data_IF_985760327408
#
_entry.id   IF_985760327408
#
_cell.length_a   1.000
_cell.length_b   1.000
_cell.length_c   1.000
_cell.angle_alpha   90.00
_cell.angle_beta   90.00
_cell.angle_gamma   90.00
#
_symmetry.space_group_name_H-M   'P 1'
#
loop_
_entity.id
_entity.type
_entity.pdbx_description
1 polymer ?
#
# COMPACT_ATOMS: atom_id res chain seq x y z
N UNK A 1 23.46 78.67 1.34
CA UNK A 1 24.49 78.60 1.33
C UNK A 1 24.66 77.22 2.63
N UNK A 2 25.82 76.47 2.67
CA UNK A 2 26.45 75.16 3.35
C UNK A 2 25.79 73.59 3.61
N UNK A 3 26.22 72.98 3.56
CA UNK A 3 27.00 72.15 3.76
C UNK A 3 27.08 70.98 4.65
N UNK A 4 27.69 70.05 4.28
CA UNK A 4 28.23 68.99 4.97
C UNK A 4 27.36 67.93 5.95
N UNK A 5 27.62 66.73 5.82
CA UNK A 5 28.58 65.97 5.52
C UNK A 5 27.99 64.33 5.88
N UNK A 6 28.44 63.47 5.06
CA UNK A 6 28.75 62.29 4.92
C UNK A 6 29.02 61.62 6.63
N UNK A 7 27.89 60.41 6.42
CA UNK A 7 28.70 59.22 7.15
C UNK A 7 28.23 57.95 6.89
N UNK A 8 28.98 57.05 5.97
CA UNK A 8 28.48 55.86 5.38
C UNK A 8 28.86 54.97 6.75
N UNK A 9 27.88 54.37 7.49
CA UNK A 9 28.27 52.84 8.23
C UNK A 9 27.60 51.62 6.86
N UNK A 10 28.49 51.36 6.50
CA UNK A 10 28.45 49.96 6.11
C UNK A 10 28.08 48.74 6.72
N UNK A 11 26.86 48.44 6.82
CA UNK A 11 26.76 47.17 7.93
C UNK A 11 26.33 45.68 6.74
N UNK A 12 27.43 45.35 7.21
CA UNK A 12 27.80 43.70 6.34
C UNK A 12 26.78 42.79 7.01
N UNK A 13 25.65 42.88 6.21
CA UNK A 13 24.65 41.80 6.03
C UNK A 13 25.42 40.50 5.80
N UNK A 14 25.15 39.80 7.33
CA UNK A 14 26.18 38.40 7.21
C UNK A 14 25.03 37.42 7.01
N UNK A 15 24.37 37.36 6.11
CA UNK A 15 23.61 35.79 4.93
C UNK A 15 23.93 34.69 5.62
N UNK A 16 23.27 34.29 6.82
CA UNK A 16 23.58 33.01 7.19
C UNK A 16 22.51 32.25 5.85
N UNK A 17 23.43 31.20 4.54
CA UNK A 17 22.75 30.29 4.33
C UNK A 17 22.24 29.32 5.18
N UNK A 18 21.23 29.31 5.74
CA UNK A 18 20.85 28.07 6.43
C UNK A 18 20.19 27.15 4.97
N UNK A 19 21.16 26.82 4.86
CA UNK A 19 20.54 25.51 3.72
C UNK A 19 19.46 24.77 4.65
N UNK A 20 18.40 25.05 3.75
CA UNK A 20 17.29 23.44 3.70
C UNK A 20 17.69 22.67 3.14
N UNK A 21 18.33 21.53 4.06
CA UNK A 21 18.41 20.54 3.59
C UNK A 21 16.62 19.65 3.78
N UNK A 22 15.58 20.37 3.38
CA UNK A 22 14.79 19.31 3.15
C UNK A 22 14.93 18.10 1.62
N UNK A 23 14.70 17.02 3.17
CA UNK A 23 15.02 15.89 2.41
C UNK A 23 14.05 15.55 1.80
N UNK A 24 14.34 15.48 0.37
CA UNK A 24 13.02 14.60 -1.20
C UNK A 24 12.92 13.63 0.11
N UNK A 25 11.46 13.79 0.01
CA UNK A 25 10.55 13.00 0.73
C UNK A 25 10.86 11.44 -0.16
N UNK A 26 11.03 10.02 0.31
CA UNK A 26 11.48 9.12 -0.90
C UNK A 26 9.74 9.28 -1.55
N UNK A 27 10.37 9.17 -2.82
CA UNK A 27 8.94 8.77 -3.97
C UNK A 27 8.65 7.60 -3.43
N UNK A 28 7.75 7.46 -4.40
CA UNK A 28 6.97 6.18 -3.80
C UNK A 28 7.19 5.30 -4.74
N UNK A 29 7.20 4.22 -4.61
CA UNK A 29 7.77 2.87 -5.78
C UNK A 29 6.98 2.50 -7.04
N UNK A 30 7.38 2.59 -8.60
CA UNK A 30 6.47 2.67 -9.40
C UNK A 30 6.11 1.52 -9.57
N UNK A 31 4.82 1.22 -10.00
CA UNK A 31 4.72 -0.28 -10.19
C UNK A 31 5.52 -1.35 -10.67
N UNK A 32 5.86 -0.81 -11.84
CA UNK A 32 7.05 -1.83 -12.19
C UNK A 32 8.20 -2.40 -10.69
N UNK A 33 8.95 -1.37 -10.10
CA UNK A 33 10.22 -1.62 -8.99
C UNK A 33 9.02 -2.71 -8.00
N UNK A 34 7.67 -2.22 -8.12
CA UNK A 34 6.78 -3.22 -7.29
C UNK A 34 6.85 -4.67 -7.39
N UNK A 35 6.62 -4.78 -9.09
CA UNK A 35 7.06 -5.97 -9.69
C UNK A 35 8.18 -6.78 -9.22
N UNK A 36 8.89 -5.75 -9.74
CA UNK A 36 10.54 -6.49 -9.79
C UNK A 36 11.25 -6.96 -8.86
N UNK A 37 10.96 -6.22 -7.58
CA UNK A 37 10.95 -6.73 -6.39
C UNK A 37 10.27 -8.26 -5.79
N UNK A 38 9.16 -7.73 -5.97
CA UNK A 38 8.32 -9.19 -5.99
C UNK A 38 8.63 -10.49 -6.28
N UNK A 39 9.00 -10.13 -7.63
CA UNK A 39 9.64 -11.59 -8.59
C UNK A 39 10.87 -11.55 -8.04
N UNK A 40 12.05 -10.81 -7.80
CA UNK A 40 13.26 -11.39 -6.87
C UNK A 40 13.02 -11.53 -5.73
N UNK A 41 12.22 -11.95 -5.57
CA UNK A 41 11.86 -12.34 -3.40
C UNK A 41 11.39 -13.89 -4.10
N UNK A 42 10.79 -13.67 -4.73
CA UNK A 42 10.09 -15.06 -5.17
C UNK A 42 10.63 -15.91 -6.07
N UNK A 43 11.61 -15.14 -7.06
CA UNK A 43 12.37 -15.99 -7.53
C UNK A 43 13.98 -16.64 -6.51
N UNK A 44 14.35 -16.31 -5.47
CA UNK A 44 15.08 -16.68 -4.29
C UNK A 44 14.27 -17.76 -3.53
N UNK A 45 13.28 -17.35 -3.38
CA UNK A 45 12.84 -18.35 -1.97
C UNK A 45 11.99 -20.01 -2.82
N UNK A 46 11.52 -19.49 -4.79
CA UNK A 46 11.53 -20.64 -4.80
C UNK A 46 12.24 -21.64 -6.39
N UNK A 47 13.51 -21.01 -6.07
CA UNK A 47 14.21 -21.05 -7.70
C UNK A 47 13.60 -20.89 -8.93
N UNK A 48 13.46 -19.80 -8.80
CA UNK A 48 12.20 -19.43 -9.99
C UNK A 48 13.17 -19.39 -11.50
N UNK A 49 12.86 -20.25 -12.64
CA UNK A 49 13.28 -20.45 -14.12
C UNK A 49 13.29 -19.15 -14.56
N UNK A 50 14.31 -18.68 -15.40
CA UNK A 50 14.07 -17.32 -16.40
C UNK A 50 12.49 -17.15 -17.31
N UNK A 51 12.04 -18.22 -17.76
CA UNK A 51 10.79 -18.43 -18.45
C UNK A 51 9.29 -18.10 -17.28
N UNK A 52 9.81 -18.60 -15.68
CA UNK A 52 9.00 -18.63 -14.76
C UNK A 52 8.53 -16.98 -14.06
N UNK A 53 10.02 -16.17 -14.07
CA UNK A 53 10.36 -14.51 -13.84
C UNK A 53 9.14 -14.09 -14.96
N UNK A 54 9.19 -14.08 -16.29
CA UNK A 54 9.05 -13.92 -17.06
C UNK A 54 7.43 -13.79 -16.91
N UNK A 55 6.45 -14.75 -16.81
CA UNK A 55 5.44 -15.18 -16.63
C UNK A 55 4.57 -14.13 -14.98
N UNK A 56 5.80 -14.93 -14.43
CA UNK A 56 5.61 -13.94 -13.04
C UNK A 56 5.62 -12.27 -13.14
N UNK A 57 6.26 -11.82 -13.77
CA UNK A 57 6.25 -10.20 -14.18
C UNK A 57 5.01 -10.06 -15.03
N UNK A 58 4.64 -10.60 -15.91
CA UNK A 58 3.50 -10.43 -16.93
C UNK A 58 1.85 -10.11 -15.53
N UNK A 59 2.00 -11.20 -14.78
CA UNK A 59 0.71 -11.90 -14.29
C UNK A 59 0.92 -10.86 -12.92
N UNK A 60 1.87 -10.22 -11.91
CA UNK A 60 2.09 -9.05 -11.39
C UNK A 60 1.82 -7.87 -12.02
N UNK A 61 2.27 -7.72 -13.02
CA UNK A 61 1.64 -6.25 -13.76
C UNK A 61 0.72 -5.62 -13.64
N UNK A 62 -0.21 -7.06 -14.71
CA UNK A 62 -1.64 -7.14 -14.71
C UNK A 62 -2.14 -6.98 -13.09
N UNK A 63 -1.85 -7.73 -12.20
CA UNK A 63 -2.70 -7.34 -10.78
C UNK A 63 -2.20 -5.80 -10.61
N UNK A 64 -0.99 -5.55 -10.25
CA UNK A 64 -0.77 -4.47 -10.01
C UNK A 64 -1.43 -3.10 -10.34
N UNK A 65 -1.76 -3.27 -11.76
CA UNK A 65 -2.37 -2.31 -12.61
C UNK A 65 -3.72 -1.93 -12.29
N UNK A 66 -4.71 -3.67 -12.04
CA UNK A 66 -5.72 -3.82 -11.46
C UNK A 66 -5.80 -2.89 -10.11
N UNK A 67 -4.84 -3.31 -9.40
CA UNK A 67 -4.90 -2.57 -7.81
C UNK A 67 -5.06 -0.99 -7.96
N UNK A 68 -4.19 -0.56 -8.64
CA UNK A 68 -4.03 0.87 -8.92
C UNK A 68 -5.56 1.44 -8.90
N UNK A 69 -5.91 1.01 -10.01
CA UNK A 69 -7.59 1.27 -10.60
C UNK A 69 -8.63 0.79 -9.54
N UNK A 70 -8.10 0.07 -8.56
CA UNK A 70 -9.23 -0.57 -7.13
C UNK A 70 -9.03 0.78 -6.37
N UNK A 71 -7.90 0.65 -6.06
CA UNK A 71 -7.22 1.71 -5.20
C UNK A 71 -7.95 3.25 -5.84
N UNK A 72 -7.90 3.83 -6.38
CA UNK A 72 -8.31 4.82 -6.82
C UNK A 72 -10.17 5.10 -6.89
N UNK A 73 -10.78 3.95 -7.57
CA UNK A 73 -12.37 4.04 -7.19
C UNK A 73 -12.36 3.93 -5.98
N UNK A 74 -12.00 2.70 -5.16
CA UNK A 74 -12.04 2.95 -3.43
C UNK A 74 -12.03 4.42 -2.85
N UNK A 75 -10.90 5.11 -2.90
CA UNK A 75 -10.60 6.10 -2.95
C UNK A 75 -12.16 7.44 -2.82
N UNK A 76 -12.64 7.47 -3.98
CA UNK A 76 -13.76 8.14 -4.62
C UNK A 76 -14.76 7.67 -3.56
N UNK A 77 -14.74 6.38 -3.69
CA UNK A 77 -15.91 5.68 -3.47
C UNK A 77 -15.70 6.25 -1.41
N UNK A 78 -14.92 6.20 -0.94
CA UNK A 78 -14.69 6.49 0.81
C UNK A 78 -14.84 8.26 0.46
N UNK A 79 -15.00 9.44 -0.41
CA UNK A 79 -15.14 10.38 -0.52
C UNK A 79 -16.39 10.93 -0.91
N UNK A 80 -17.21 9.92 -1.21
CA UNK A 80 -18.95 9.79 -1.34
C UNK A 80 -19.46 10.06 -0.51
N UNK A 81 -19.18 8.85 0.68
CA UNK A 81 -19.18 8.39 1.15
C UNK A 81 -19.47 9.04 2.70
N UNK A 82 -18.25 9.89 2.58
CA UNK A 82 -18.20 10.95 3.44
C UNK A 82 -19.13 12.51 3.20
N UNK A 83 -19.03 12.65 2.17
CA UNK A 83 -19.92 13.72 1.83
C UNK A 83 -21.68 13.26 1.93
N UNK A 84 -21.94 11.84 1.65
CA UNK A 84 -23.47 11.72 2.11
C UNK A 84 -23.29 11.77 3.61
N UNK A 85 -22.25 11.49 4.17
CA UNK A 85 -22.45 11.24 6.02
C UNK A 85 -22.72 12.92 6.47
N UNK A 86 -21.69 13.45 6.04
CA UNK A 86 -21.71 15.12 6.24
C UNK A 86 -23.29 15.76 6.22
N UNK A 87 -24.11 15.21 4.90
CA UNK A 87 -25.62 15.80 4.58
C UNK A 87 -26.70 15.08 4.88
N UNK A 88 -26.20 13.75 5.79
CA UNK A 88 -27.02 13.03 6.19
C UNK A 88 -28.05 12.54 5.67
N UNK A 89 -27.45 11.43 4.31
CA UNK A 89 -28.31 11.08 3.56
C UNK A 89 -28.03 9.61 3.57
N UNK A 90 -29.17 9.22 4.14
CA UNK A 90 -29.04 7.56 4.39
C UNK A 90 -29.39 6.55 3.17
N UNK A 91 -29.77 7.21 2.71
CA UNK A 91 -29.96 6.69 1.14
C UNK A 91 -28.51 6.51 0.62
N UNK A 92 -27.59 7.74 0.05
CA UNK A 92 -26.86 7.29 -0.61
C UNK A 92 -25.53 6.58 0.30
N UNK A 93 -25.47 6.85 1.66
CA UNK A 93 -24.48 6.01 2.78
C UNK A 93 -24.82 4.50 2.56
N UNK A 94 -25.79 4.05 2.37
CA UNK A 94 -25.88 2.64 2.13
C UNK A 94 -25.88 2.56 0.67
N UNK A 95 -25.83 2.66 -0.48
CA UNK A 95 -25.13 2.97 -1.90
C UNK A 95 -23.80 3.26 -1.77
N UNK A 96 -23.19 4.01 -1.14
CA UNK A 96 -21.70 3.52 -1.12
C UNK A 96 -20.90 3.13 -0.28
N UNK A 97 -21.54 2.49 0.62
CA UNK A 97 -20.81 1.49 1.41
C UNK A 97 -20.94 -0.13 0.88
N UNK A 98 -22.30 -0.36 0.00
CA UNK A 98 -22.02 -1.19 -1.04
C UNK A 98 -21.27 -1.38 -1.75
N UNK A 99 -21.05 0.06 -2.48
CA UNK A 99 -20.05 0.13 -4.03
C UNK A 99 -18.93 -0.96 -2.97
N UNK A 100 -18.24 0.30 -1.83
CA UNK A 100 -17.18 -0.21 -1.23
C UNK A 100 -16.74 -1.66 -1.11
N UNK A 101 -17.86 -2.14 -0.53
CA UNK A 101 -17.64 -3.60 -0.60
C UNK A 101 -17.64 -4.72 -1.67
N UNK A 102 -18.52 -4.04 -3.08
CA UNK A 102 -18.24 -4.64 -3.86
C UNK A 102 -16.74 -4.47 -4.15
N UNK A 103 -16.22 -3.17 -4.48
CA UNK A 103 -14.64 -3.04 -4.64
C UNK A 103 -13.23 -4.02 -3.63
N UNK A 104 -13.85 -4.23 -2.80
CA UNK A 104 -13.23 -4.74 -2.02
C UNK A 104 -12.95 -6.14 -2.43
N UNK A 105 -14.38 -6.53 -2.78
CA UNK A 105 -14.48 -8.00 -3.55
C UNK A 105 -13.83 -8.18 -4.01
N UNK A 106 -13.81 -7.37 -5.37
CA UNK A 106 -12.72 -7.43 -6.90
C UNK A 106 -11.21 -6.79 -6.25
N UNK A 107 -10.63 -6.87 -4.94
CA UNK A 107 -9.02 -6.43 -5.03
C UNK A 107 -9.20 -7.69 -4.49
N UNK A 108 -9.52 -8.68 -3.69
CA UNK A 108 -9.43 -9.82 -3.17
C UNK A 108 -9.29 -10.47 -4.78
N UNK A 109 -10.04 -10.53 -5.11
CA UNK A 109 -10.81 -11.85 -6.49
C UNK A 109 -9.52 -10.98 -7.49
N UNK A 110 -8.60 -9.47 -7.65
CA UNK A 110 -7.46 -9.78 -8.22
C UNK A 110 -6.67 -10.35 -7.76
N UNK A 111 -6.21 -10.16 -6.86
CA UNK A 111 -5.31 -11.42 -5.86
C UNK A 111 -4.75 -12.59 -5.74
N UNK A 112 -6.21 -13.19 -5.97
CA UNK A 112 -6.73 -14.48 -5.63
C UNK A 112 -6.27 -15.31 -7.03
N UNK A 113 -6.72 -14.49 -8.01
CA UNK A 113 -6.66 -15.04 -9.68
C UNK A 113 -4.96 -14.48 -9.91
N UNK A 114 -4.37 -13.24 -9.78
CA UNK A 114 -2.47 -13.35 -10.25
C UNK A 114 -2.23 -14.90 -9.56
N UNK A 115 -2.05 -15.08 -7.84
CA UNK A 115 -1.95 -15.92 -7.08
C UNK A 115 -2.14 -17.29 -7.82
N UNK A 116 -3.59 -17.35 -8.81
CA UNK A 116 -3.72 -19.01 -8.95
C UNK A 116 -2.68 -19.22 -10.45
N UNK A 117 -2.88 -18.15 -11.18
CA UNK A 117 -2.09 -17.58 -12.46
C UNK A 117 -1.01 -18.02 -12.03
N UNK A 118 0.09 -17.66 -11.13
CA UNK A 118 1.11 -17.39 -11.29
C UNK A 118 1.62 -19.27 -10.32
N UNK A 119 0.64 -19.78 -9.22
CA UNK A 119 1.18 -21.06 -8.69
C UNK A 119 0.69 -22.25 -10.06
N UNK A 120 0.28 -21.69 -10.98
CA UNK A 120 0.26 -22.63 -12.22
C UNK A 120 1.68 -22.63 -13.21
N UNK A 121 1.91 -22.17 -12.53
CA UNK A 121 3.44 -22.02 -13.67
C UNK A 121 4.60 -22.77 -13.25
N UNK A 122 4.62 -23.18 -11.55
CA UNK A 122 5.19 -23.71 -10.86
C UNK A 122 5.43 -25.00 -10.79
N UNK A 123 6.36 -25.78 -10.51
CA UNK A 123 7.01 -27.20 -10.67
C UNK A 123 5.79 -27.71 -9.25
N UNK A 124 5.75 -28.50 -9.06
CA UNK A 124 5.95 -29.58 -8.18
C UNK A 124 6.34 -29.38 -6.37
N UNK A 125 7.09 -29.25 -6.56
CA UNK A 125 8.29 -28.74 -5.99
C UNK A 125 7.95 -27.39 -5.22
N UNK A 126 8.14 -26.45 -6.12
CA UNK A 126 7.89 -25.17 -6.10
C UNK A 126 6.52 -24.69 -5.50
N UNK A 127 5.54 -25.42 -5.85
CA UNK A 127 4.36 -25.54 -5.28
C UNK A 127 4.14 -25.77 -3.66
N UNK A 128 4.92 -26.77 -3.61
CA UNK A 128 4.92 -27.17 -1.92
C UNK A 128 5.60 -26.19 -1.08
N UNK A 129 6.88 -25.59 -1.59
CA UNK A 129 7.61 -24.31 -1.09
C UNK A 129 6.47 -23.23 -0.72
N UNK A 130 5.79 -22.49 -2.12
CA UNK A 130 4.94 -21.30 -2.25
C UNK A 130 3.75 -21.62 -1.51
N UNK A 131 3.11 -23.01 -0.75
CA UNK A 131 2.16 -23.32 0.14
C UNK A 131 2.54 -22.47 1.73
N UNK A 132 3.90 -23.37 1.81
CA UNK A 132 4.66 -22.68 3.00
C UNK A 132 4.34 -21.59 3.05
N UNK A 133 4.83 -20.51 2.32
CA UNK A 133 4.58 -19.39 2.24
C UNK A 133 3.39 -18.43 2.82
N UNK A 134 2.42 -19.36 3.24
CA UNK A 134 1.07 -18.78 3.88
C UNK A 134 -0.25 -18.58 2.58
N UNK A 135 -1.33 -18.53 3.24
CA UNK A 135 -2.40 -18.50 2.18
C UNK A 135 -2.47 -17.18 1.35
N UNK A 136 -1.63 -16.77 0.59
CA UNK A 136 -1.30 -16.09 -0.86
C UNK A 136 -0.18 -15.99 -1.17
N UNK A 137 1.01 -16.64 -0.59
CA UNK A 137 2.24 -16.67 -1.35
C UNK A 137 3.26 -15.26 -1.43
N UNK A 138 2.17 -14.03 -1.76
CA UNK A 138 2.98 -13.05 -2.23
C UNK A 138 3.34 -12.17 -1.08
N UNK A 139 4.26 -11.14 -1.45
CA UNK A 139 4.78 -9.86 -0.68
C UNK A 139 3.46 -8.83 -0.42
N UNK A 140 2.21 -9.34 -0.54
CA UNK A 140 0.85 -8.44 -0.41
C UNK A 140 0.16 -9.04 0.45
N UNK A 141 0.26 -10.36 0.79
CA UNK A 141 -1.06 -11.19 1.38
C UNK A 141 -1.23 -10.25 2.45
N UNK A 142 -2.98 -10.09 2.72
CA UNK A 142 -3.84 -9.28 3.19
C UNK A 142 -3.50 -7.93 4.25
N UNK A 143 -1.59 -7.44 4.44
CA UNK A 143 -1.36 -6.62 4.95
C UNK A 143 -1.30 -5.35 4.37
N UNK A 144 -2.22 -5.00 4.01
CA UNK A 144 -3.02 -3.78 2.95
C UNK A 144 -3.03 -2.57 4.32
N UNK A 145 -2.90 -1.53 4.17
CA UNK A 145 -2.98 -0.47 5.78
C UNK A 145 -4.80 -0.57 5.81
N UNK A 146 -5.14 -1.66 6.89
CA UNK A 146 -5.98 -1.84 7.32
C UNK A 146 -6.52 -3.04 7.39
N UNK A 147 -5.31 -3.86 7.90
CA UNK A 147 -5.47 -5.02 8.59
C UNK A 147 -5.83 -5.02 10.15
N UNK A 148 -7.77 -5.46 9.76
CA UNK A 148 -8.36 -5.70 11.55
C UNK A 148 -7.30 -6.51 11.83
N UNK A 149 -6.69 -5.28 12.93
CA UNK A 149 -5.94 -5.68 14.14
C UNK A 149 -7.54 -6.23 15.17
N UNK A 150 -8.51 -7.14 15.42
CA UNK A 150 -9.05 -8.13 15.87
C UNK A 150 -8.67 -7.56 17.18
N UNK A 151 -9.43 -6.60 17.93
CA UNK A 151 -9.52 -6.68 19.29
C UNK A 151 -8.91 -8.04 20.11
N UNK A 152 -7.73 -7.97 20.98
CA UNK A 152 -7.26 -8.85 21.45
C UNK A 152 -8.35 -9.28 22.35
N UNK A 153 -9.05 -10.81 22.48
CA UNK A 153 -9.84 -11.46 22.94
C UNK A 153 -9.42 -11.43 24.60
N UNK A 154 -10.57 -10.91 25.53
CA UNK A 154 -9.88 -10.97 27.08
C UNK A 154 -9.85 -11.90 27.27
N UNK A 155 -8.58 -11.98 27.96
CA UNK A 155 -8.31 -13.49 28.20
C UNK A 155 -8.95 -14.12 29.20
N UNK A 156 -9.09 -15.31 29.47
CA UNK A 156 -10.05 -16.26 30.36
C UNK A 156 -9.38 -15.16 31.81
N UNK A 157 -10.73 -14.58 32.29
CA UNK A 157 -10.53 -14.10 33.62
C UNK A 157 -10.80 -15.71 34.45
N UNK A 158 -9.62 -16.36 35.20
CA UNK A 158 -9.60 -17.22 36.37
C UNK A 158 -10.77 -16.71 37.62
N UNK A 159 -11.66 -17.50 37.16
CA UNK A 159 -13.02 -17.10 38.25
C UNK A 159 -12.49 -18.48 39.13
N UNK A 160 -11.32 -18.09 40.15
CA UNK A 160 -10.80 -18.50 41.02
C UNK A 160 -11.40 -18.31 42.36
N UNK A 161 -12.15 -19.49 42.93
CA UNK A 161 -13.59 -19.26 43.68
C UNK A 161 -12.87 -18.30 45.10
N UNK A 162 -14.18 -18.69 46.07
CA UNK A 162 -13.96 -18.78 47.04
C UNK A 162 -15.39 -18.82 47.89
N UNK A 163 -15.61 -20.27 48.70
CA UNK A 163 -16.61 -20.54 49.84
C UNK A 163 -17.84 -20.02 49.69
#
# INVERSE_FOLDING_TARGET
MQRRILAATALAALSAVLGNAQGTAPTPPTTAQIVANQVARLTKLLDLTSAQQTSATTIFTTEQTALATLRTSMQTAHTALQTAITSNDTATISTDAAQIGTLTGEQVLAQATASAAFYATLTADQQSKFETLGPLGGPGGFNGPGGFGGPGGPGPHDLGGSH
#
